data_IF_152670901189
#
_entry.id   IF_152670901189
#
_cell.length_a   1.000
_cell.length_b   1.000
_cell.length_c   1.000
_cell.angle_alpha   90.00
_cell.angle_beta   90.00
_cell.angle_gamma   90.00
#
_symmetry.space_group_name_H-M   'P 1'
#
loop_
_entity.id
_entity.type
_entity.pdbx_description
1 polymer ?
#
# COMPACT_ATOMS: atom_id res chain seq x y z
N UNK A 1 -14.07 -20.92 -37.99
CA UNK A 1 -14.90 -20.89 -37.71
C UNK A 1 -14.84 -21.30 -36.02
N UNK A 2 -15.09 -20.33 -35.25
CA UNK A 2 -14.83 -20.22 -33.54
C UNK A 2 -16.25 -21.28 -33.22
N UNK A 3 -16.23 -22.85 -32.76
CA UNK A 3 -16.66 -23.41 -32.19
C UNK A 3 -17.42 -22.82 -30.87
N UNK A 4 -18.10 -22.02 -30.72
CA UNK A 4 -18.77 -21.33 -29.64
C UNK A 4 -19.12 -23.04 -28.61
N UNK A 5 -18.09 -23.45 -27.79
CA UNK A 5 -18.27 -24.45 -26.88
C UNK A 5 -19.82 -24.35 -26.15
N UNK A 6 -21.02 -24.86 -26.24
CA UNK A 6 -22.08 -24.69 -25.39
C UNK A 6 -22.46 -25.76 -24.39
N UNK A 7 -21.76 -24.67 -23.54
CA UNK A 7 -21.93 -25.30 -21.93
C UNK A 7 -23.76 -25.87 -21.83
N UNK A 8 -23.36 -27.09 -20.95
CA UNK A 8 -24.71 -27.75 -20.21
C UNK A 8 -25.33 -27.03 -19.87
N UNK A 9 -26.43 -27.23 -19.82
CA UNK A 9 -27.67 -26.31 -18.97
C UNK A 9 -27.37 -26.11 -17.25
N UNK A 10 -26.73 -27.36 -16.85
CA UNK A 10 -26.43 -27.89 -15.23
C UNK A 10 -24.92 -26.65 -15.24
N UNK A 11 -24.11 -26.77 -16.25
CA UNK A 11 -22.92 -25.67 -15.95
C UNK A 11 -23.46 -24.28 -16.16
N UNK A 12 -24.24 -23.86 -16.91
CA UNK A 12 -24.64 -22.56 -16.58
C UNK A 12 -24.92 -22.03 -15.37
N UNK A 13 -26.29 -22.82 -14.92
CA UNK A 13 -26.33 -22.42 -13.21
C UNK A 13 -25.28 -22.61 -12.39
N UNK A 14 -24.57 -23.27 -12.39
CA UNK A 14 -23.41 -23.01 -11.42
C UNK A 14 -22.58 -21.90 -11.80
N UNK A 15 -22.37 -21.76 -12.99
CA UNK A 15 -21.51 -20.75 -13.18
C UNK A 15 -22.64 -18.96 -12.60
N UNK A 16 -23.74 -18.57 -12.73
CA UNK A 16 -24.75 -18.54 -12.40
C UNK A 16 -24.50 -17.83 -10.67
N UNK A 17 -24.80 -18.61 -9.94
CA UNK A 17 -24.35 -19.47 -8.90
C UNK A 17 -23.20 -18.86 -8.25
N UNK A 18 -22.07 -18.76 -8.77
CA UNK A 18 -20.64 -18.51 -8.56
C UNK A 18 -20.60 -17.28 -8.87
N UNK A 19 -21.04 -16.43 -9.87
CA UNK A 19 -21.33 -15.25 -10.00
C UNK A 19 -22.06 -14.36 -8.88
N UNK A 20 -22.90 -14.87 -8.64
CA UNK A 20 -23.55 -14.42 -7.13
C UNK A 20 -22.96 -14.64 -6.46
N UNK A 21 -22.28 -15.65 -5.79
CA UNK A 21 -21.43 -15.63 -4.38
C UNK A 21 -20.11 -14.64 -4.84
N UNK A 22 -19.55 -14.20 -5.71
CA UNK A 22 -18.70 -13.14 -5.94
C UNK A 22 -19.30 -12.02 -5.87
N UNK A 23 -20.15 -11.93 -6.43
CA UNK A 23 -20.86 -10.68 -6.37
C UNK A 23 -21.17 -10.09 -4.67
N UNK A 24 -21.39 -11.07 -3.89
CA UNK A 24 -21.58 -10.75 -2.37
C UNK A 24 -20.82 -11.01 -1.78
N UNK A 25 -19.58 -11.46 -2.17
CA UNK A 25 -18.14 -11.62 -1.40
C UNK A 25 -17.93 -9.64 -1.46
N UNK A 26 -17.69 -9.24 -3.14
CA UNK A 26 -17.03 -7.78 -3.30
C UNK A 26 -17.63 -7.09 -2.42
N UNK A 27 -19.31 -6.86 -2.63
CA UNK A 27 -20.37 -6.16 -1.67
C UNK A 27 -19.72 -6.07 -0.35
N UNK A 28 -19.77 -7.24 0.30
CA UNK A 28 -19.08 -7.05 1.60
C UNK A 28 -17.74 -6.17 2.19
N UNK A 29 -17.16 -6.86 0.99
CA UNK A 29 -15.72 -6.11 0.90
C UNK A 29 -15.72 -4.82 0.68
N UNK A 30 -16.64 -4.01 0.25
CA UNK A 30 -16.73 -2.82 -0.45
C UNK A 30 -16.89 -2.10 0.64
N UNK A 31 -18.13 -3.18 0.89
CA UNK A 31 -19.08 -1.79 2.43
C UNK A 31 -17.83 -2.21 3.96
N UNK A 32 -17.40 -2.71 3.90
CA UNK A 32 -16.05 -3.15 5.39
C UNK A 32 -15.40 -1.44 4.83
N UNK A 33 -14.82 -1.78 3.55
CA UNK A 33 -13.65 -0.60 3.23
C UNK A 33 -14.31 0.92 3.35
N UNK A 34 -15.38 0.72 2.85
CA UNK A 34 -16.01 2.20 2.54
C UNK A 34 -16.14 2.68 4.24
N UNK A 35 -16.85 1.56 5.02
CA UNK A 35 -16.92 1.96 7.20
C UNK A 35 -15.30 2.41 7.48
N UNK A 36 -14.57 1.44 7.13
CA UNK A 36 -13.49 1.46 7.35
C UNK A 36 -12.87 3.02 6.91
N UNK A 37 -12.83 3.38 5.80
CA UNK A 37 -12.28 4.92 5.59
C UNK A 37 -12.98 5.92 6.01
N UNK A 38 -13.74 5.32 6.15
CA UNK A 38 -15.52 6.69 6.91
C UNK A 38 -14.76 7.09 8.54
N UNK A 39 -14.39 5.35 9.16
CA UNK A 39 -13.99 5.87 10.37
C UNK A 39 -12.23 6.49 10.68
N UNK A 40 -11.24 6.50 9.58
CA UNK A 40 -10.56 7.44 9.61
C UNK A 40 -10.41 8.45 9.14
N UNK A 41 -11.33 8.85 8.50
CA UNK A 41 -11.75 9.65 7.75
C UNK A 41 -12.20 11.09 8.72
N UNK A 42 -12.65 10.48 9.57
CA UNK A 42 -14.01 11.39 10.72
C UNK A 42 -12.37 12.17 11.68
N UNK A 43 -11.85 10.50 12.30
CA UNK A 43 -10.77 10.68 13.38
C UNK A 43 -9.98 11.56 13.09
N UNK A 44 -9.18 11.60 11.51
CA UNK A 44 -7.65 11.77 11.71
C UNK A 44 -8.04 13.31 10.54
N UNK A 45 -7.29 14.64 10.21
CA UNK A 45 -7.26 15.24 9.40
C UNK A 45 -6.45 15.03 8.34
N UNK A 46 -5.05 14.48 8.71
CA UNK A 46 -4.05 13.91 7.80
C UNK A 46 -3.93 12.45 8.08
N UNK A 47 -3.99 11.77 6.72
CA UNK A 47 -3.50 10.49 6.90
C UNK A 47 -2.71 10.36 5.85
N UNK A 48 -1.00 9.62 6.27
CA UNK A 48 0.30 8.86 5.11
C UNK A 48 0.09 7.65 5.05
N UNK A 49 0.35 7.21 3.80
CA UNK A 49 0.39 5.55 3.38
C UNK A 49 1.54 5.19 2.75
N UNK A 50 2.10 4.22 2.87
CA UNK A 50 3.23 3.67 1.51
C UNK A 50 2.67 3.78 0.41
N UNK A 51 3.01 4.08 -0.92
CA UNK A 51 2.72 3.58 -2.65
C UNK A 51 3.69 2.71 -2.58
N UNK A 52 2.53 1.41 -2.38
CA UNK A 52 3.05 0.05 -2.50
C UNK A 52 2.44 -0.12 -4.09
N UNK A 53 4.01 -0.65 -4.80
CA UNK A 53 3.80 -1.77 -5.83
C UNK A 53 3.03 -2.78 -6.04
N UNK A 54 1.86 -3.02 -6.01
CA UNK A 54 0.54 -4.15 -5.68
C UNK A 54 0.73 -5.07 -7.07
N UNK A 55 1.03 -4.16 -8.21
CA UNK A 55 0.87 -4.66 -9.69
C UNK A 55 2.18 -5.69 -9.78
N UNK A 56 3.58 -4.87 -9.26
CA UNK A 56 4.71 -5.86 -9.08
C UNK A 56 4.74 -6.65 -8.01
N UNK A 57 4.11 -6.26 -6.43
CA UNK A 57 4.22 -7.86 -5.50
C UNK A 57 3.06 -9.21 -6.06
N UNK A 58 2.01 -8.67 -6.51
CA UNK A 58 1.13 -9.83 -6.86
C UNK A 58 1.51 -10.80 -8.16
N UNK A 59 2.81 -10.35 -8.66
CA UNK A 59 3.45 -10.99 -9.56
C UNK A 59 4.26 -12.72 -8.66
N UNK A 60 4.58 -12.05 -7.55
CA UNK A 60 4.94 -13.48 -6.88
C UNK A 60 3.64 -14.50 -6.16
N UNK A 61 3.70 -15.47 -6.73
CA UNK A 61 2.31 -16.14 -6.96
C UNK A 61 1.98 -16.81 -5.33
N UNK A 62 3.48 -16.91 -4.20
CA UNK A 62 2.88 -17.42 -3.56
C UNK A 62 2.12 -16.17 -2.14
N UNK A 63 1.78 -15.23 -2.46
CA UNK A 63 1.88 -14.06 -1.73
C UNK A 63 1.03 -13.36 -2.64
N UNK A 64 0.52 -13.49 -3.62
CA UNK A 64 -0.62 -13.15 -4.93
C UNK A 64 -2.30 -13.25 -4.53
N UNK A 65 -2.65 -13.85 -3.76
CA UNK A 65 -3.63 -14.26 -2.93
C UNK A 65 -3.88 -13.16 -1.76
N UNK A 66 -2.58 -13.54 -1.21
CA UNK A 66 -2.88 -12.66 0.51
C UNK A 66 -2.79 -10.94 -0.11
N UNK A 67 -1.98 -11.14 -0.81
CA UNK A 67 -2.11 -9.39 -1.35
C UNK A 67 -3.38 -9.36 -1.94
N UNK A 68 -4.20 -9.69 -2.87
CA UNK A 68 -5.35 -8.83 -3.46
C UNK A 68 -6.36 -9.27 -2.24
N UNK A 69 -6.57 -10.16 -1.49
CA UNK A 69 -7.45 -10.44 -0.26
C UNK A 69 -7.11 -9.27 0.99
N UNK A 70 -6.36 -8.56 1.09
CA UNK A 70 -5.81 -7.39 1.56
C UNK A 70 -6.73 -6.00 1.13
N UNK A 71 -7.11 -6.23 -0.31
CA UNK A 71 -7.37 -5.01 -0.67
C UNK A 71 -7.25 -3.56 -0.57
N UNK A 72 -5.52 -3.36 -0.63
CA UNK A 72 -5.04 -2.19 -0.07
C UNK A 72 -5.12 -0.76 -0.67
N UNK A 73 -4.99 -1.17 -2.39
CA UNK A 73 -5.56 -0.19 -3.59
C UNK A 73 -6.47 -0.19 -3.39
N UNK A 74 -8.20 -0.82 -3.04
CA UNK A 74 -9.11 -0.38 -2.81
C UNK A 74 -9.50 1.02 -1.52
N UNK A 75 -8.86 -0.05 -0.52
CA UNK A 75 -8.89 1.12 0.63
C UNK A 75 -8.24 2.24 0.67
N UNK A 76 -7.00 2.66 0.16
CA UNK A 76 -6.35 3.68 0.20
C UNK A 76 -7.02 4.99 -0.75
N UNK A 77 -7.30 4.13 -2.18
CA UNK A 77 -8.18 4.67 -2.88
C UNK A 77 -9.67 5.74 -2.34
N UNK A 78 -10.66 4.94 -1.55
CA UNK A 78 -11.29 5.07 -0.80
C UNK A 78 -11.17 6.19 -0.11
N UNK A 79 -10.12 5.99 0.74
CA UNK A 79 -9.74 6.98 1.80
C UNK A 79 -9.22 8.26 1.36
N UNK A 80 -8.34 8.36 -0.24
CA UNK A 80 -8.04 9.37 -0.50
C UNK A 80 -9.15 10.33 -0.92
N UNK A 81 -10.05 9.90 -1.87
CA UNK A 81 -11.28 10.29 -2.22
C UNK A 81 -12.09 11.38 -0.90
N UNK A 82 -12.11 10.49 0.00
CA UNK A 82 -13.17 10.67 1.17
C UNK A 82 -12.47 12.05 1.87
N UNK A 83 -10.87 12.28 2.36
CA UNK A 83 -10.18 13.01 2.63
C UNK A 83 -10.15 14.40 1.84
N UNK A 84 -9.99 13.80 0.62
CA UNK A 84 -10.25 15.37 -0.96
C UNK A 84 -11.65 15.67 -0.18
N UNK A 85 -12.59 15.25 -0.49
CA UNK A 85 -13.92 15.43 -0.33
C UNK A 85 -14.28 16.67 1.29
N UNK A 86 -13.60 16.25 2.17
CA UNK A 86 -13.46 16.63 3.58
C UNK A 86 -12.33 17.74 3.72
N UNK A 87 -11.12 18.34 2.41
CA UNK A 87 -10.58 18.86 2.04
C UNK A 87 -9.07 18.87 3.19
N UNK A 88 -9.10 17.72 3.77
CA UNK A 88 -7.99 16.91 4.39
C UNK A 88 -6.79 16.43 3.89
N UNK A 89 -5.93 16.35 4.43
CA UNK A 89 -4.78 15.91 3.73
C UNK A 89 -4.23 14.09 3.97
N UNK A 90 -3.79 13.95 2.58
CA UNK A 90 -3.52 12.54 2.18
C UNK A 90 -2.19 12.41 1.46
N UNK A 91 -1.21 11.65 2.24
CA UNK A 91 0.01 11.44 1.20
C UNK A 91 0.28 9.95 1.17
N UNK A 92 0.90 9.58 -0.01
CA UNK A 92 1.49 8.66 -0.70
C UNK A 92 2.89 8.91 -0.44
N UNK A 93 4.01 8.21 0.53
CA UNK A 93 4.83 7.43 0.97
C UNK A 93 5.91 6.88 -0.14
N UNK A 94 7.03 7.31 -0.74
CA UNK A 94 7.82 6.03 -1.12
C UNK A 94 7.97 4.95 0.56
N UNK A 95 8.13 3.84 0.07
CA UNK A 95 8.12 2.74 1.03
C UNK A 95 9.46 2.30 1.22
N UNK A 96 10.88 3.45 0.30
CA UNK A 96 11.67 2.78 0.04
C UNK A 96 11.91 2.86 1.61
N UNK A 97 13.05 2.15 2.74
CA UNK A 97 13.98 2.40 3.42
C UNK A 97 13.05 2.77 4.96
N UNK A 98 11.63 2.60 4.64
CA UNK A 98 11.04 3.44 5.84
C UNK A 98 10.78 2.04 7.18
N UNK A 99 11.34 0.79 6.86
CA UNK A 99 10.94 -0.27 8.18
C UNK A 99 12.68 -0.38 8.55
N UNK A 100 13.32 -0.14 7.33
CA UNK A 100 15.36 -0.40 8.07
C UNK A 100 15.73 1.23 8.88
N UNK A 101 15.00 2.45 8.08
CA UNK A 101 15.18 4.25 8.90
C UNK A 101 14.86 3.56 10.63
N UNK A 102 15.53 4.02 11.62
CA UNK A 102 15.19 4.32 12.77
C UNK A 102 14.43 5.53 12.88
N UNK A 103 13.26 5.39 12.99
CA UNK A 103 12.22 6.56 13.70
C UNK A 103 12.58 7.54 14.67
N UNK A 104 13.62 6.94 15.84
CA UNK A 104 14.38 7.81 16.98
C UNK A 104 15.59 8.40 16.88
N UNK A 105 16.39 7.70 15.84
CA UNK A 105 17.90 8.51 14.99
C UNK A 105 17.89 8.85 13.45
N UNK A 106 17.25 8.24 12.92
CA UNK A 106 17.27 8.22 11.65
C UNK A 106 18.52 7.23 10.70
N UNK A 107 18.97 6.26 11.86
CA UNK A 107 19.93 5.52 11.34
C UNK A 107 19.70 4.48 10.64
N UNK A 108 20.33 3.70 9.96
CA UNK A 108 19.60 2.67 9.19
C UNK A 108 19.99 1.23 10.17
N UNK A 109 19.16 0.50 10.13
CA UNK A 109 19.08 -0.74 10.82
C UNK A 109 18.79 -1.63 9.72
N UNK A 110 19.23 -2.27 9.20
CA UNK A 110 19.23 -3.23 8.24
C UNK A 110 18.66 -4.65 9.07
N UNK A 111 17.74 -5.29 7.97
CA UNK A 111 16.62 -6.56 8.60
C UNK A 111 16.06 -7.27 7.55
N UNK A 112 15.94 -8.35 7.56
CA UNK A 112 15.13 -9.31 7.24
C UNK A 112 13.70 -8.77 7.24
N UNK A 113 13.10 -9.71 6.24
CA UNK A 113 11.34 -9.74 6.10
C UNK A 113 11.00 -9.98 7.54
N UNK A 114 11.46 -11.23 8.19
CA UNK A 114 10.98 -12.24 9.15
C UNK A 114 11.27 -11.66 10.62
N UNK A 115 12.24 -10.22 10.29
CA UNK A 115 12.60 -9.47 12.00
C UNK A 115 11.34 -8.54 11.89
N UNK A 116 10.36 -8.82 13.20
CA UNK A 116 9.33 -8.19 13.55
C UNK A 116 9.16 -7.26 14.51
N UNK A 117 11.07 -7.51 15.48
CA UNK A 117 10.70 -5.82 15.92
C UNK A 117 12.25 -4.96 15.61
N UNK A 118 12.17 -3.57 15.93
CA UNK A 118 12.88 -2.91 15.36
C UNK A 118 13.77 -2.73 16.44
N UNK A 119 15.28 -2.90 16.93
CA UNK A 119 15.97 -2.59 17.40
C UNK A 119 16.68 -1.53 16.45
N UNK A 120 17.38 -0.96 17.80
CA UNK A 120 18.31 0.45 17.01
C UNK A 120 19.51 0.13 17.75
N UNK A 121 20.86 0.10 17.44
CA UNK A 121 22.21 -0.25 18.07
C UNK A 121 22.45 1.27 18.16
N UNK A 122 21.95 2.19 17.86
CA UNK A 122 22.59 3.41 17.65
C UNK A 122 21.94 3.94 18.67
N UNK A 123 20.62 4.62 19.29
CA UNK A 123 19.98 5.18 20.09
C UNK A 123 18.63 4.32 20.94
N UNK A 124 18.82 2.92 21.05
CA UNK A 124 18.24 1.65 21.56
C UNK A 124 16.67 2.01 22.01
N UNK A 125 15.98 2.29 20.84
CA UNK A 125 14.77 2.54 20.18
C UNK A 125 14.65 0.77 19.90
N UNK A 126 13.52 0.11 20.67
CA UNK A 126 12.89 -0.81 20.96
C UNK A 126 11.40 -0.94 20.62
N UNK A 127 10.60 -1.56 19.05
CA UNK A 127 9.38 -1.24 19.14
C UNK A 127 9.39 -1.85 17.42
N UNK A 128 7.40 -2.18 17.42
CA UNK A 128 6.91 -2.95 16.40
C UNK A 128 7.80 -2.65 15.18
N UNK A 129 8.66 -3.66 14.03
CA UNK A 129 9.02 -2.87 12.81
C UNK A 129 7.74 -1.95 12.24
N UNK A 130 6.48 -2.12 12.13
CA UNK A 130 5.54 -1.29 11.63
C UNK A 130 5.12 -0.60 12.13
N UNK A 131 5.47 -0.27 13.19
CA UNK A 131 5.00 1.03 13.84
C UNK A 131 6.77 1.74 13.71
N UNK A 132 7.43 1.27 13.66
CA UNK A 132 8.59 2.28 13.19
C UNK A 132 8.60 2.61 11.87
N UNK A 133 8.07 1.96 10.87
CA UNK A 133 7.66 2.41 9.48
C UNK A 133 6.32 3.39 9.64
N UNK A 134 5.23 2.96 10.42
CA UNK A 134 4.52 4.06 10.27
C UNK A 134 4.78 5.35 10.69
N UNK A 135 5.59 5.72 11.87
CA UNK A 135 6.09 6.63 12.31
C UNK A 135 6.89 7.31 11.38
N UNK A 136 8.01 6.62 10.59
CA UNK A 136 8.45 7.46 9.42
C UNK A 136 7.66 7.90 8.33
N UNK A 137 7.24 6.67 8.08
CA UNK A 137 5.86 6.88 6.74
C UNK A 137 4.90 8.34 7.24
N UNK A 138 4.43 8.70 8.58
CA UNK A 138 4.02 9.87 9.32
C UNK A 138 4.72 11.23 8.63
N UNK A 139 6.06 10.94 8.89
CA UNK A 139 6.94 12.46 9.45
C UNK A 139 7.18 12.66 8.10
N UNK A 140 7.25 11.52 7.06
CA UNK A 140 7.70 12.01 5.28
C UNK A 140 6.05 12.41 4.88
N UNK A 141 5.10 11.92 5.64
CA UNK A 141 3.83 12.15 5.15
C UNK A 141 3.72 13.75 5.22
N UNK A 142 3.98 14.73 6.83
CA UNK A 142 3.93 15.70 7.40
C UNK A 142 5.19 16.56 6.32
N UNK A 143 5.98 16.68 6.20
CA UNK A 143 7.11 16.97 5.26
C UNK A 143 6.75 17.37 3.62
N UNK A 144 5.99 15.83 2.96
CA UNK A 144 5.06 16.53 1.90
C UNK A 144 3.82 16.93 1.76
N UNK A 145 2.89 17.00 2.93
CA UNK A 145 2.08 17.61 2.75
C UNK A 145 1.97 18.94 3.08
N UNK A 146 2.54 19.03 3.89
CA UNK A 146 2.74 20.63 4.51
C UNK A 146 3.50 21.93 2.79
N UNK A 147 4.25 20.80 1.53
CA UNK A 147 4.60 21.25 0.59
C UNK A 147 3.38 21.05 -0.33
N UNK A 148 3.35 22.55 -1.00
CA UNK A 148 2.13 22.39 -2.31
C UNK A 148 2.35 21.63 -3.25
N UNK A 149 1.23 21.97 -4.09
CA UNK A 149 0.99 21.21 -5.51
C UNK A 149 2.20 21.59 -6.22
N UNK A 150 2.96 20.39 -6.77
CA UNK A 150 3.86 20.22 -6.97
C UNK A 150 3.97 19.08 -7.79
N UNK A 151 2.87 19.09 -9.02
CA UNK A 151 3.64 18.45 -10.11
C UNK A 151 4.92 18.51 -10.47
N UNK A 152 5.75 17.54 -10.36
CA UNK A 152 7.05 17.29 -11.12
C UNK A 152 7.09 15.17 -11.32
N UNK A 153 6.53 14.37 -12.44
CA UNK A 153 7.18 14.59 -13.82
C UNK A 153 8.60 14.03 -13.41
N UNK A 154 9.23 12.73 -13.98
CA UNK A 154 10.26 12.61 -13.65
C UNK A 154 11.39 13.76 -13.76
N UNK A 155 13.15 13.59 -13.09
CA UNK A 155 13.38 13.84 -13.40
C UNK A 155 14.52 12.43 -12.90
N UNK A 156 14.60 11.57 -13.46
CA UNK A 156 15.92 10.62 -13.54
C UNK A 156 17.21 11.45 -13.79
N UNK A 157 17.85 11.96 -12.80
CA UNK A 157 19.31 11.83 -12.99
C UNK A 157 20.04 10.75 -13.24
N UNK A 158 20.08 10.74 -14.79
CA UNK A 158 21.27 9.65 -15.64
C UNK A 158 22.29 10.21 -15.23
N UNK A 159 22.89 10.31 -13.85
CA UNK A 159 24.17 10.30 -13.62
C UNK A 159 24.96 9.86 -12.71
N UNK A 160 24.36 8.67 -11.57
CA UNK A 160 24.27 7.75 -10.63
C UNK A 160 25.07 6.72 -10.93
N UNK A 161 24.94 6.43 -12.32
CA UNK A 161 25.10 4.88 -12.86
C UNK A 161 26.28 5.25 -13.73
N UNK A 162 27.41 5.99 -13.41
CA UNK A 162 28.61 5.94 -14.78
C UNK A 162 30.03 5.56 -13.80
N UNK A 163 29.61 5.16 -12.10
CA UNK A 163 30.98 5.34 -11.82
C UNK A 163 31.49 4.10 -10.97
N UNK A 164 30.63 2.25 -10.99
CA UNK A 164 30.89 1.68 -10.58
C UNK A 164 31.02 0.35 -11.66
N UNK A 165 31.58 0.95 -12.63
CA UNK A 165 31.50 -0.25 -14.09
C UNK A 165 33.49 -0.04 -14.63
N UNK A 166 34.29 0.75 -13.61
CA UNK A 166 35.52 0.24 -13.51
C UNK A 166 36.07 0.37 -12.31
N UNK A 167 36.03 -0.56 -11.44
CA UNK A 167 37.35 -1.83 -10.84
C UNK A 167 36.82 -2.72 -10.04
#
# INVERSE_FOLDING_TARGET
MYHLLKYSNRRRKKIKLLAKTHEHIVNQRRDWLHKLSRQYVDKYDMVAVEKLNISGMVRNYHLAKSIQDSAWNAFTNLLADKLKILGRKFGQINPHYTSQKCSGCGELVPKSLSVRTHICPHCNLIIGRDENAALNILKLGRESAFGEDTALAGRTTREASRSLAKR
#
